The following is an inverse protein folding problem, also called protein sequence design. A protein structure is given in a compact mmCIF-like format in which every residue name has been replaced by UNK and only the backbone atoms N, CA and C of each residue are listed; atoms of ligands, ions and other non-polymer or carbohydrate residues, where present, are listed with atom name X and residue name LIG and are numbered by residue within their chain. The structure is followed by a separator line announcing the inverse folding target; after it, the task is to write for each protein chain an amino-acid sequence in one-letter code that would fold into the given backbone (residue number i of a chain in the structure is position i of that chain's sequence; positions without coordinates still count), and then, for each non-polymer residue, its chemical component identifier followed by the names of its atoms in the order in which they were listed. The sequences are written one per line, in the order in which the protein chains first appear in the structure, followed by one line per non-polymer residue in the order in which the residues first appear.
data_IF_978895598665
#
_entry.id   IF_978895598665
#
_cell.length_a   1.000
_cell.length_b   1.000
_cell.length_c   1.000
_cell.angle_alpha   90.00
_cell.angle_beta   90.00
_cell.angle_gamma   90.00
#
_symmetry.space_group_name_H-M   'P 1'
#
loop_
_entity.id
_entity.type
_entity.pdbx_description
1 polymer ?
#
# COMPACT_ATOMS: atom_id res chain seq x y z
N UNK A 1 29.03 -29.74 -3.50
CA UNK A 1 29.97 -28.59 -4.28
C UNK A 1 29.54 -28.37 -5.78
N UNK A 2 28.44 -27.26 -6.25
CA UNK A 2 28.55 -26.83 -7.22
C UNK A 2 27.90 -25.39 -7.29
N UNK A 3 29.37 -24.29 -7.02
CA UNK A 3 28.65 -23.56 -7.65
C UNK A 3 28.03 -23.02 -9.11
N UNK A 4 26.57 -22.52 -8.80
CA UNK A 4 26.35 -21.96 -9.91
C UNK A 4 26.48 -20.25 -9.88
N UNK A 5 27.70 -19.82 -10.37
CA UNK A 5 28.04 -18.66 -10.71
C UNK A 5 26.69 -17.98 -11.85
N UNK A 6 25.16 -17.52 -11.45
CA UNK A 6 24.92 -16.83 -12.05
C UNK A 6 25.19 -15.11 -11.73
N UNK A 7 25.35 -14.79 -13.28
CA UNK A 7 25.26 -13.48 -14.18
C UNK A 7 26.88 -13.08 -14.19
N UNK A 8 26.65 -13.11 -15.57
CA UNK A 8 27.02 -11.59 -15.89
C UNK A 8 26.22 -11.22 -17.97
N UNK A 9 25.75 -12.19 -18.02
CA UNK A 9 25.15 -12.21 -19.40
C UNK A 9 23.93 -11.04 -19.34
N UNK A 10 23.07 -10.91 -18.53
CA UNK A 10 22.20 -9.88 -18.42
C UNK A 10 22.15 -8.35 -18.16
N UNK A 11 23.22 -8.32 -17.75
CA UNK A 11 23.99 -6.74 -17.65
C UNK A 11 24.28 -6.35 -18.74
N UNK A 12 25.22 -6.83 -19.63
CA UNK A 12 25.67 -5.93 -21.27
C UNK A 12 24.45 -5.27 -21.79
N UNK A 13 23.24 -6.18 -22.10
CA UNK A 13 22.00 -5.66 -22.89
C UNK A 13 20.76 -4.54 -22.13
N UNK A 14 20.96 -4.81 -21.06
CA UNK A 14 20.20 -3.75 -19.98
C UNK A 14 21.20 -1.93 -20.14
N UNK A 15 22.61 -2.13 -20.11
CA UNK A 15 23.76 -1.24 -20.22
C UNK A 15 22.82 -0.21 -21.11
N UNK A 16 23.48 -1.01 -22.01
CA UNK A 16 23.46 -0.11 -23.70
C UNK A 16 21.45 0.49 -23.91
N UNK A 17 20.69 -0.23 -23.26
CA UNK A 17 19.43 0.12 -23.27
C UNK A 17 19.04 1.46 -22.30
N UNK A 18 19.67 0.96 -21.63
CA UNK A 18 19.97 2.34 -20.35
C UNK A 18 20.14 4.09 -21.01
N UNK A 19 21.55 3.66 -21.21
CA UNK A 19 22.02 4.42 -21.78
C UNK A 19 21.04 5.44 -23.33
N UNK A 20 20.83 4.70 -23.60
CA UNK A 20 19.76 4.82 -25.29
C UNK A 20 18.41 6.12 -24.51
N UNK A 21 17.99 5.21 -23.16
CA UNK A 21 17.41 5.69 -22.67
C UNK A 21 17.26 7.21 -21.77
N UNK A 22 18.59 7.48 -20.89
CA UNK A 22 19.47 8.07 -20.12
C UNK A 22 19.47 9.61 -21.31
N UNK A 23 20.15 8.92 -22.55
CA UNK A 23 20.91 10.05 -23.40
C UNK A 23 19.54 11.23 -23.96
N UNK A 24 17.81 10.95 -23.80
CA UNK A 24 17.11 11.76 -23.87
C UNK A 24 17.24 13.04 -22.66
N UNK A 25 17.83 12.82 -22.04
CA UNK A 25 17.62 13.69 -20.33
C UNK A 25 19.42 15.15 -20.43
N UNK A 26 19.23 15.52 -20.00
CA UNK A 26 19.87 16.65 -19.88
C UNK A 26 20.80 16.90 -18.53
N UNK A 27 21.82 15.23 -18.25
CA UNK A 27 22.66 14.57 -17.68
C UNK A 27 23.45 14.23 -17.45
N UNK A 28 24.88 14.40 -17.46
CA UNK A 28 25.99 13.44 -17.32
C UNK A 28 25.67 12.08 -16.34
N UNK A 29 25.80 10.76 -16.86
CA UNK A 29 25.68 9.55 -16.16
C UNK A 29 27.33 8.94 -15.74
N UNK A 30 27.20 8.62 -14.57
CA UNK A 30 28.85 8.37 -14.31
C UNK A 30 28.84 6.59 -13.64
N UNK A 31 27.47 6.49 -13.29
CA UNK A 31 27.59 4.94 -12.73
C UNK A 31 25.80 4.45 -12.62
N UNK A 32 25.67 3.21 -12.54
CA UNK A 32 24.22 2.86 -12.85
C UNK A 32 23.73 1.44 -12.19
N UNK A 33 23.10 1.71 -11.20
CA UNK A 33 23.20 0.69 -10.43
C UNK A 33 21.47 0.30 -10.31
N UNK A 34 21.63 -1.31 -10.48
CA UNK A 34 20.03 -1.99 -10.59
C UNK A 34 19.54 -2.37 -9.03
N UNK A 35 18.74 -1.44 -8.64
CA UNK A 35 17.61 -2.21 -7.08
C UNK A 35 16.90 -2.97 -6.77
N UNK A 36 15.80 -3.23 -8.40
CA UNK A 36 15.07 -4.10 -8.23
C UNK A 36 14.85 -4.16 -9.53
N UNK A 37 14.44 -5.73 -9.95
CA UNK A 37 13.73 -6.02 -11.20
C UNK A 37 12.91 -7.12 -10.77
N UNK A 38 11.46 -7.01 -11.12
CA UNK A 38 10.92 -8.24 -11.08
C UNK A 38 9.91 -8.82 -12.72
N UNK A 39 10.50 -10.01 -12.86
CA UNK A 39 9.96 -10.59 -13.82
C UNK A 39 8.89 -11.08 -13.58
N UNK A 40 7.50 -10.68 -13.95
CA UNK A 40 6.40 -11.32 -13.50
C UNK A 40 5.36 -10.18 -14.72
N UNK A 41 4.24 -10.51 -14.90
CA UNK A 41 2.92 -10.45 -16.06
C UNK A 41 3.29 -8.58 -15.66
N UNK A 42 3.96 -7.92 -14.67
CA UNK A 42 3.99 -6.45 -14.34
C UNK A 42 5.21 -6.48 -14.40
N UNK A 43 6.39 -6.59 -15.38
CA UNK A 43 7.85 -6.02 -15.29
C UNK A 43 7.82 -4.97 -15.04
N UNK A 44 8.69 -4.68 -14.01
CA UNK A 44 9.31 -3.34 -13.30
C UNK A 44 10.72 -3.43 -13.05
N UNK A 45 11.68 -2.76 -13.14
CA UNK A 45 13.12 -2.17 -13.27
C UNK A 45 13.18 -0.97 -12.35
N UNK A 46 14.06 -0.96 -11.61
CA UNK A 46 14.07 0.13 -10.79
C UNK A 46 15.52 0.32 -10.77
N UNK A 47 16.25 1.37 -11.22
CA UNK A 47 17.63 1.49 -11.16
C UNK A 47 17.87 3.15 -10.67
N UNK A 48 19.05 3.27 -9.82
CA UNK A 48 19.86 4.05 -9.16
C UNK A 48 20.77 4.69 -10.11
N UNK A 49 20.97 6.01 -10.42
CA UNK A 49 21.89 6.28 -11.54
C UNK A 49 22.28 7.69 -10.82
N UNK A 50 23.80 7.51 -10.77
CA UNK A 50 24.93 8.41 -10.43
C UNK A 50 25.01 9.43 -11.56
N UNK A 51 24.97 10.87 -10.91
CA UNK A 51 24.55 11.79 -12.54
C UNK A 51 25.34 12.95 -11.75
N UNK A 52 25.97 14.37 -12.79
CA UNK A 52 26.36 15.34 -12.28
C UNK A 52 25.58 16.06 -11.92
N UNK A 53 24.11 16.01 -11.70
CA UNK A 53 23.32 16.91 -10.77
C UNK A 53 22.75 15.28 -9.84
N UNK A 54 23.58 15.28 -8.98
CA UNK A 54 23.49 13.64 -7.77
C UNK A 54 22.40 12.39 -8.31
N UNK A 55 22.01 11.69 -7.78
CA UNK A 55 21.28 10.36 -7.44
C UNK A 55 19.93 10.59 -8.32
N UNK A 56 19.53 10.22 -9.57
CA UNK A 56 18.67 9.85 -10.24
C UNK A 56 18.08 8.23 -9.55
N UNK A 57 16.29 8.24 -9.77
CA UNK A 57 15.55 7.03 -9.61
C UNK A 57 15.10 6.85 -11.00
N UNK A 58 15.68 6.03 -12.13
CA UNK A 58 14.94 5.65 -13.65
C UNK A 58 14.19 3.92 -12.95
N UNK A 59 12.52 4.64 -12.94
CA UNK A 59 11.64 3.82 -13.36
C UNK A 59 11.43 3.44 -14.64
N UNK A 60 11.15 1.68 -14.98
CA UNK A 60 10.05 1.08 -15.56
C UNK A 60 9.10 1.05 -15.63
N UNK A 61 7.83 1.69 -16.12
CA UNK A 61 6.63 1.42 -14.97
C UNK A 61 5.80 0.09 -16.09
N UNK A 62 4.88 -0.44 -15.60
CA UNK A 62 4.15 -1.40 -16.09
C UNK A 62 2.45 -0.49 -16.98
N UNK A 63 2.11 0.36 -16.58
CA UNK A 63 0.57 1.07 -17.05
C UNK A 63 1.42 2.16 -18.27
N UNK A 64 0.21 2.25 -19.03
CA UNK A 64 -0.50 3.00 -19.98
C UNK A 64 0.77 4.51 -19.93
N UNK A 65 0.40 5.18 -21.10
CA UNK A 65 0.63 6.65 -21.16
C UNK A 65 -0.54 7.58 -20.36
N UNK A 66 -1.79 7.33 -20.80
CA UNK A 66 -2.70 8.08 -19.79
C UNK A 66 -3.12 7.61 -18.66
N UNK A 67 -2.42 6.76 -18.00
CA UNK A 67 -2.46 6.46 -16.48
C UNK A 67 -1.46 7.14 -16.14
N UNK A 68 -0.18 7.33 -16.85
CA UNK A 68 1.04 8.10 -16.46
C UNK A 68 0.45 9.33 -16.32
N UNK A 69 -0.25 9.82 -17.33
CA UNK A 69 -0.64 11.88 -17.11
C UNK A 69 -1.20 11.76 -15.72
N UNK A 70 -2.30 10.71 -15.32
CA UNK A 70 -3.08 10.99 -14.10
C UNK A 70 -2.39 10.70 -12.90
N UNK A 71 -1.17 10.12 -12.68
CA UNK A 71 0.10 9.34 -11.71
C UNK A 71 0.57 11.27 -11.61
N UNK A 72 1.38 11.99 -13.02
CA UNK A 72 2.01 12.81 -12.75
C UNK A 72 1.28 14.07 -12.59
N UNK A 73 -0.40 13.85 -12.76
CA UNK A 73 -0.95 15.26 -12.08
C UNK A 73 -1.14 15.18 -11.06
N UNK A 74 -1.28 13.89 -9.73
CA UNK A 74 -1.50 13.54 -8.70
C UNK A 74 -0.24 13.99 -8.11
N UNK A 75 1.30 13.52 -8.52
CA UNK A 75 2.59 13.95 -8.10
C UNK A 75 2.50 15.50 -8.06
N UNK A 76 2.57 16.70 -9.19
CA UNK A 76 2.55 17.64 -9.23
C UNK A 76 1.43 18.31 -8.60
N UNK A 77 0.57 17.85 -8.15
CA UNK A 77 -0.79 18.31 -7.24
C UNK A 77 -0.51 18.75 -5.90
N UNK A 78 0.47 17.52 -5.06
CA UNK A 78 0.49 16.98 -3.81
C UNK A 78 2.18 18.17 -3.69
N UNK A 79 2.66 17.96 -4.79
CA UNK A 79 4.18 19.26 -4.36
C UNK A 79 3.53 20.39 -4.28
N UNK A 80 2.73 20.95 -5.10
CA UNK A 80 1.42 22.70 -4.97
C UNK A 80 0.86 22.71 -3.33
N UNK A 81 0.37 21.62 -2.73
CA UNK A 81 0.00 21.68 -1.93
C UNK A 81 0.90 21.23 -0.51
N UNK A 82 2.01 21.31 -0.94
CA UNK A 82 3.19 20.98 -0.33
C UNK A 82 3.37 19.90 0.40
N UNK A 83 3.65 19.11 0.04
CA UNK A 83 3.24 17.38 0.43
C UNK A 83 4.59 16.76 -0.93
N UNK A 84 5.75 16.77 0.06
CA UNK A 84 7.15 16.12 -0.44
C UNK A 84 6.74 14.68 -1.68
N UNK A 85 6.98 14.67 -2.83
CA UNK A 85 7.16 13.57 -3.42
C UNK A 85 7.86 14.09 -4.50
N UNK A 86 8.67 12.79 -5.19
CA UNK A 86 9.71 13.15 -5.99
C UNK A 86 9.15 13.16 -7.58
N UNK A 87 9.46 14.67 -8.26
CA UNK A 87 8.86 14.84 -8.81
C UNK A 87 9.86 14.49 -10.39
N UNK A 88 8.79 13.97 -11.34
CA UNK A 88 9.32 13.92 -12.69
C UNK A 88 9.98 14.46 -13.56
N UNK A 89 11.30 14.33 -14.22
CA UNK A 89 12.16 15.28 -14.64
C UNK A 89 12.58 14.79 -16.27
N UNK A 90 11.89 16.17 -16.30
CA UNK A 90 11.80 16.81 -17.97
C UNK A 90 13.03 15.82 -18.70
N UNK A 91 12.47 15.13 -20.23
CA UNK A 91 13.21 15.04 -21.07
C UNK A 91 13.93 16.28 -21.68
N UNK A 92 15.09 16.58 -22.69
CA UNK A 92 15.43 17.52 -23.47
C UNK A 92 14.50 18.12 -24.26
N UNK A 93 13.44 17.35 -25.23
CA UNK A 93 12.23 17.64 -25.59
C UNK A 93 11.19 17.96 -24.66
N UNK A 94 11.23 18.34 -23.17
CA UNK A 94 10.21 18.83 -22.43
C UNK A 94 8.96 17.51 -21.64
N UNK A 95 9.35 16.04 -22.48
CA UNK A 95 8.63 14.94 -21.87
C UNK A 95 8.87 14.62 -20.52
N UNK A 96 7.55 14.17 -20.08
CA UNK A 96 8.10 13.90 -18.68
C UNK A 96 8.40 12.40 -18.38
N UNK A 97 8.71 11.64 -19.69
CA UNK A 97 8.63 10.33 -19.81
C UNK A 97 9.69 9.45 -20.91
N UNK A 98 10.06 8.70 -21.20
CA UNK A 98 10.56 8.16 -22.49
C UNK A 98 10.38 6.81 -22.75
N UNK A 99 9.97 6.67 -24.22
CA UNK A 99 9.05 5.63 -24.43
C UNK A 99 9.77 4.99 -25.50
N UNK A 100 10.07 3.50 -25.18
CA UNK A 100 11.12 2.75 -25.92
C UNK A 100 11.07 0.99 -25.81
N UNK A 101 10.93 0.32 -26.87
CA UNK A 101 10.48 -0.42 -27.31
C UNK A 101 8.73 -0.77 -26.85
N UNK A 102 7.81 -0.38 -27.24
CA UNK A 102 6.94 -0.28 -26.06
C UNK A 102 6.75 0.17 -24.64
N UNK A 103 7.51 0.23 -23.53
CA UNK A 103 8.16 0.31 -22.90
C UNK A 103 7.90 1.89 -22.36
N UNK A 104 7.16 2.58 -21.37
CA UNK A 104 7.73 3.81 -20.60
C UNK A 104 8.59 3.64 -19.33
N UNK A 105 9.62 4.74 -19.19
CA UNK A 105 10.28 4.98 -18.54
C UNK A 105 9.87 6.39 -17.69
N UNK A 106 10.26 6.57 -16.79
CA UNK A 106 10.35 8.05 -15.75
C UNK A 106 11.84 8.44 -14.94
N UNK A 107 12.17 9.29 -15.20
CA UNK A 107 13.31 9.90 -14.33
C UNK A 107 12.68 10.77 -13.07
N UNK A 108 13.33 10.35 -12.02
CA UNK A 108 12.86 11.41 -10.97
C UNK A 108 14.02 11.64 -10.04
N UNK A 109 13.96 12.41 -8.94
CA UNK A 109 15.61 12.55 -7.93
C UNK A 109 15.53 11.18 -7.26
N UNK A 110 16.49 10.45 -6.85
CA UNK A 110 16.37 9.65 -5.84
C UNK A 110 17.09 10.53 -4.38
N UNK A 111 15.57 9.57 -3.84
CA UNK A 111 15.52 10.61 -2.38
C UNK A 111 16.36 9.65 -1.62
N UNK A 112 17.02 10.24 -1.14
CA UNK A 112 18.23 9.84 0.04
C UNK A 112 17.49 9.73 1.71
N UNK A 113 17.43 8.80 2.70
CA UNK A 113 17.04 8.85 3.51
C UNK A 113 16.56 7.32 4.34
N UNK A 114 16.51 7.56 5.72
CA UNK A 114 15.96 6.13 6.43
C UNK A 114 14.51 6.45 5.68
N UNK A 115 14.21 4.76 5.86
CA UNK A 115 12.87 4.65 5.67
C UNK A 115 12.27 4.87 7.07
N UNK A 116 10.50 4.93 6.88
CA UNK A 116 10.10 5.05 8.05
C UNK A 116 10.34 3.60 9.04
N UNK A 117 10.02 3.83 10.33
CA UNK A 117 9.90 3.09 11.34
C UNK A 117 8.44 2.94 12.01
N UNK A 118 8.13 1.86 11.57
CA UNK A 118 6.72 1.69 12.22
C UNK A 118 6.80 1.30 13.81
N UNK A 119 8.13 1.39 14.47
CA UNK A 119 7.97 1.19 15.85
C UNK A 119 8.28 1.86 16.77
N UNK A 120 8.56 3.12 15.60
CA UNK A 120 8.82 4.59 16.56
C UNK A 120 7.44 5.56 16.33
N UNK A 121 7.19 6.01 17.71
CA UNK A 121 5.93 6.64 17.94
C UNK A 121 5.99 8.26 17.34
N UNK A 122 6.80 8.66 17.07
CA UNK A 122 6.93 9.86 16.63
C UNK A 122 6.68 9.54 15.01
N UNK A 123 7.69 8.76 13.90
CA UNK A 123 7.43 8.34 12.69
C UNK A 123 5.83 7.71 12.63
N UNK A 124 5.16 7.45 13.47
CA UNK A 124 3.94 6.61 13.50
C UNK A 124 3.12 8.28 13.66
N UNK A 125 3.46 9.52 14.09
CA UNK A 125 2.48 10.32 14.25
C UNK A 125 2.88 11.36 13.01
N UNK A 126 3.87 11.54 12.57
CA UNK A 126 4.60 12.49 11.07
C UNK A 126 3.87 11.67 9.96
N UNK A 127 4.15 10.60 9.77
CA UNK A 127 3.03 10.08 8.60
C UNK A 127 1.64 10.14 8.62
N UNK A 128 1.12 9.73 10.02
CA UNK A 128 -0.90 10.05 10.31
C UNK A 128 -0.90 11.15 9.95
N UNK A 129 -0.60 12.18 10.40
CA UNK A 129 -0.59 13.63 9.97
C UNK A 129 -0.06 13.73 8.48
N UNK A 130 0.98 13.51 8.01
CA UNK A 130 0.98 13.30 6.34
C UNK A 130 0.01 12.65 5.41
N UNK A 131 -0.70 11.66 5.84
CA UNK A 131 -1.57 11.18 5.22
C UNK A 131 -2.66 12.04 5.44
N UNK A 132 -3.05 12.40 6.24
CA UNK A 132 -4.20 13.39 6.69
C UNK A 132 -3.96 14.48 5.62
N UNK A 133 -2.78 14.78 5.69
CA UNK A 133 -2.53 15.90 4.09
C UNK A 133 -2.54 15.52 2.69
N UNK A 134 -2.17 14.48 2.64
CA UNK A 134 -3.00 13.94 1.32
C UNK A 134 -4.06 13.79 0.96
N UNK A 135 -4.98 13.16 1.60
CA UNK A 135 -6.51 13.30 1.90
C UNK A 135 -6.88 14.87 1.66
N UNK A 136 -6.90 15.46 2.65
CA UNK A 136 -7.48 16.84 2.43
C UNK A 136 -6.87 17.58 1.33
N UNK A 137 -5.81 17.51 0.82
CA UNK A 137 -4.98 18.09 -0.60
C UNK A 137 -6.17 17.77 -1.86
N UNK A 138 -6.82 17.29 -1.89
CA UNK A 138 -7.79 16.29 -2.50
C UNK A 138 -8.68 17.53 -3.18
N UNK A 139 -9.06 18.29 -2.33
CA UNK A 139 -10.09 19.15 -2.50
C UNK A 139 -9.81 19.71 -3.84
N UNK A 140 -10.41 20.26 -4.58
CA UNK A 140 -10.65 21.11 -6.19
C UNK A 140 -9.38 20.06 -7.05
N UNK A 141 -8.51 19.05 -6.26
CA UNK A 141 -7.93 17.75 -7.64
C UNK A 141 -8.42 18.03 -9.09
N UNK A 142 -7.83 18.25 -10.05
CA UNK A 142 -8.28 18.00 -11.45
C UNK A 142 -6.81 17.13 -12.32
N UNK A 143 -7.17 16.51 -13.02
CA UNK A 143 -5.69 15.83 -13.85
C UNK A 143 -5.87 16.48 -15.20
N UNK A 144 -5.05 16.37 -15.39
CA UNK A 144 -4.64 17.13 -16.83
C UNK A 144 -5.25 15.96 -17.96
N UNK A 145 -5.42 17.29 -19.03
CA UNK A 145 -6.30 16.26 -20.53
C UNK A 145 -5.62 15.48 -20.56
N UNK A 146 -6.01 14.29 -21.53
CA UNK A 146 -5.87 13.36 -21.83
C UNK A 146 -5.61 11.77 -20.58
N UNK A 147 -5.46 12.58 -19.53
CA UNK A 147 -5.42 11.32 -18.26
C UNK A 147 -6.76 10.85 -18.26
N UNK A 148 -6.19 8.95 -17.65
CA UNK A 148 -7.18 8.35 -17.35
C UNK A 148 -7.71 8.07 -16.16
N UNK A 149 -8.49 8.72 -15.62
CA UNK A 149 -8.58 9.19 -14.37
C UNK A 149 -9.08 7.68 -13.87
N UNK A 150 -8.60 7.23 -12.49
CA UNK A 150 -8.14 5.62 -11.34
C UNK A 150 -9.04 6.04 -10.68
N UNK A 151 -10.18 5.60 -11.07
CA UNK A 151 -11.10 5.77 -9.62
C UNK A 151 -11.24 4.35 -8.96
N UNK A 152 -11.29 3.92 -7.41
CA UNK A 152 -11.26 2.91 -7.06
C UNK A 152 -12.86 1.88 -6.70
N UNK A 153 -12.86 1.00 -6.85
CA UNK A 153 -14.48 0.48 -7.14
C UNK A 153 -15.08 0.41 -5.58
N UNK A 154 -16.35 1.08 -5.21
CA UNK A 154 -16.15 1.88 -3.49
C UNK A 154 -17.10 0.39 -3.17
N UNK A 155 -17.66 -0.44 -4.03
CA UNK A 155 -18.50 -1.55 -3.53
C UNK A 155 -17.48 -2.91 -2.59
N UNK A 156 -17.26 -2.40 -1.14
CA UNK A 156 -16.69 -2.83 -0.69
C UNK A 156 -17.35 -3.99 0.24
N UNK A 157 -18.79 -3.67 0.58
CA UNK A 157 -19.72 -4.68 0.79
C UNK A 157 -19.12 -5.88 -0.23
N UNK A 158 -19.66 -6.15 -1.52
CA UNK A 158 -19.36 -7.37 -2.49
C UNK A 158 -17.97 -7.83 -2.07
N UNK A 159 -16.71 -6.75 -2.38
CA UNK A 159 -15.32 -7.29 -2.38
C UNK A 159 -15.14 -8.23 -0.66
N UNK A 160 -15.64 -7.75 0.12
CA UNK A 160 -15.00 -8.24 1.38
C UNK A 160 -16.45 -9.42 1.46
N UNK A 161 -17.43 -9.80 0.95
CA UNK A 161 -18.12 -10.72 0.88
C UNK A 161 -17.73 -12.03 0.03
N UNK A 162 -17.19 -11.35 -1.00
CA UNK A 162 -16.46 -12.34 -1.84
C UNK A 162 -15.13 -12.85 -0.63
N UNK A 163 -14.51 -12.28 -0.31
CA UNK A 163 -13.38 -12.35 0.64
C UNK A 163 -14.18 -13.82 1.42
N UNK A 164 -15.09 -13.17 2.63
CA UNK A 164 -15.78 -14.18 3.16
C UNK A 164 -16.50 -15.51 3.05
N UNK A 165 -16.74 -15.43 1.73
CA UNK A 165 -17.18 -16.80 0.68
C UNK A 165 -16.02 -17.51 0.52
N UNK A 166 -14.60 -16.81 0.48
CA UNK A 166 -13.23 -17.74 0.05
C UNK A 166 -12.91 -18.10 1.69
N UNK A 167 -13.21 -17.58 2.63
CA UNK A 167 -12.95 -17.85 4.01
C UNK A 167 -13.41 -19.33 4.44
N UNK A 168 -14.89 -19.38 3.64
CA UNK A 168 -15.70 -20.15 3.89
C UNK A 168 -15.36 -21.60 3.34
N UNK A 169 -14.92 -21.41 1.76
CA UNK A 169 -14.52 -22.40 1.22
C UNK A 169 -12.98 -22.69 1.97
N UNK A 170 -11.87 -22.15 2.58
CA UNK A 170 -11.04 -22.67 3.11
C UNK A 170 -11.53 -23.62 4.06
N UNK A 171 -12.52 -23.09 5.11
CA UNK A 171 -12.45 -24.02 5.78
C UNK A 171 -13.34 -25.52 5.71
N UNK A 172 -14.07 -25.28 4.48
CA UNK A 172 -14.58 -26.74 4.03
C UNK A 172 -12.93 -27.53 3.33
N UNK A 173 -12.35 -27.44 3.27
CA UNK A 173 -11.24 -27.37 2.79
C UNK A 173 -10.18 -27.87 3.76
N UNK A 174 -10.38 -27.27 4.93
CA UNK A 174 -9.37 -27.46 6.27
C UNK A 174 -10.61 -29.09 6.68
N UNK A 175 -11.37 -29.43 6.70
CA UNK A 175 -12.09 -29.95 7.34
C UNK A 175 -11.66 -31.56 6.45
N UNK A 176 -11.38 -31.22 4.93
CA UNK A 176 -11.24 -32.58 4.51
C UNK A 176 -9.87 -32.73 4.13
N UNK A 177 -9.00 -31.95 4.34
CA UNK A 177 -7.04 -32.26 4.10
C UNK A 177 -7.08 -33.06 5.68
N UNK A 178 -7.26 -31.96 6.64
CA UNK A 178 -6.92 -32.13 8.27
C UNK A 178 -5.23 -32.28 8.64
N UNK A 179 -4.68 -31.71 8.19
CA UNK A 179 -2.89 -31.52 8.09
C UNK A 179 -2.92 -30.28 9.33
N UNK A 180 -1.72 -29.96 9.76
CA UNK A 180 -1.69 -28.83 10.44
C UNK A 180 -1.71 -27.90 10.20
N UNK A 181 -1.64 -27.43 9.31
CA UNK A 181 -2.35 -25.83 8.83
C UNK A 181 -3.88 -25.83 9.21
N UNK A 182 -4.51 -26.76 8.59
CA UNK A 182 -6.28 -26.99 8.79
C UNK A 182 -6.71 -27.01 10.16
N UNK A 183 -5.73 -27.94 11.06
CA UNK A 183 -5.87 -28.10 12.69
C UNK A 183 -5.88 -26.30 13.16
N UNK A 184 -4.76 -25.94 12.81
CA UNK A 184 -4.32 -24.44 13.23
C UNK A 184 -5.44 -23.48 13.22
N UNK A 185 -5.98 -23.78 12.14
CA UNK A 185 -6.92 -22.72 11.41
C UNK A 185 -8.46 -23.02 12.03
N UNK A 186 -8.73 -24.11 11.68
CA UNK A 186 -9.94 -24.37 12.84
C UNK A 186 -10.03 -24.17 14.28
N UNK A 187 -9.09 -24.61 14.84
CA UNK A 187 -8.83 -24.27 16.24
C UNK A 187 -9.18 -22.78 16.81
N UNK A 188 -9.38 -21.96 15.57
CA UNK A 188 -9.60 -20.35 15.67
C UNK A 188 -10.34 -19.73 15.14
N UNK A 189 -11.00 -20.66 14.33
CA UNK A 189 -12.23 -20.28 12.84
C UNK A 189 -12.96 -19.47 13.44
N UNK A 190 -13.79 -19.87 14.27
CA UNK A 190 -15.17 -19.78 15.13
C UNK A 190 -15.09 -18.13 15.38
N UNK A 191 -14.00 -17.58 16.02
CA UNK A 191 -13.65 -16.12 16.11
C UNK A 191 -13.46 -15.20 14.89
N UNK A 192 -12.39 -15.78 13.75
CA UNK A 192 -12.33 -14.81 13.16
C UNK A 192 -13.97 -14.90 11.79
N UNK A 193 -14.60 -15.74 11.88
CA UNK A 193 -16.06 -16.01 11.15
C UNK A 193 -16.55 -15.23 11.83
N UNK A 194 -16.74 -14.88 13.46
CA UNK A 194 -17.42 -13.90 13.72
C UNK A 194 -16.95 -12.12 13.41
N UNK A 195 -16.02 -12.35 13.20
CA UNK A 195 -15.43 -11.21 12.91
C UNK A 195 -15.80 -10.58 11.70
N UNK A 196 -15.31 -11.83 10.49
CA UNK A 196 -15.93 -11.72 9.31
C UNK A 196 -17.03 -10.91 9.11
N UNK A 197 -18.34 -11.82 9.50
CA UNK A 197 -19.62 -11.35 9.52
C UNK A 197 -19.98 -9.96 10.26
N UNK A 198 -19.38 -9.60 11.41
CA UNK A 198 -19.96 -8.19 11.95
C UNK A 198 -19.29 -7.36 11.09
N UNK A 199 -17.73 -7.62 10.50
CA UNK A 199 -17.44 -6.61 9.37
C UNK A 199 -18.07 -6.17 8.42
N UNK A 200 -18.88 -7.61 7.69
CA UNK A 200 -19.49 -7.66 6.20
C UNK A 200 -20.63 -6.99 6.67
N UNK A 201 -21.62 -7.20 7.72
CA UNK A 201 -22.96 -6.22 8.03
C UNK A 201 -22.68 -4.96 8.23
N UNK A 202 -21.80 -4.12 9.25
CA UNK A 202 -21.70 -3.25 9.23
C UNK A 202 -21.56 -2.39 7.62
N UNK A 203 -20.22 -3.10 7.30
CA UNK A 203 -20.01 -2.36 5.73
C UNK A 203 -21.30 -2.23 4.55
N UNK A 204 -22.66 -2.67 4.77
CA UNK A 204 -23.50 -3.47 3.96
C UNK A 204 -24.30 -2.27 4.58
N UNK A 205 -24.08 -1.58 5.70
CA UNK A 205 -24.74 -0.52 6.23
C UNK A 205 -24.19 0.50 5.71
N UNK A 206 -22.88 1.02 5.79
CA UNK A 206 -22.47 2.32 5.00
C UNK A 206 -22.48 2.74 3.23
N UNK A 207 -22.88 3.49 3.46
CA UNK A 207 -23.31 4.44 2.36
C UNK A 207 -21.61 5.05 2.04
N UNK A 208 -20.83 4.51 0.90
CA UNK A 208 -19.38 5.21 0.50
C UNK A 208 -19.72 5.84 -0.39
N UNK A 209 -20.80 6.56 -0.68
CA UNK A 209 -20.78 7.46 -1.77
C UNK A 209 -21.36 8.94 -1.25
N UNK A 210 -21.92 8.99 0.22
CA UNK A 210 -22.58 9.76 1.05
C UNK A 210 -21.93 9.37 2.58
N UNK A 211 -20.75 9.52 2.27
CA UNK A 211 -19.91 9.09 3.98
C UNK A 211 -19.98 10.53 4.49
N UNK A 212 -20.14 11.88 3.47
CA UNK A 212 -19.87 13.06 4.76
C UNK A 212 -19.12 14.12 3.29
N UNK A 213 -18.41 14.89 3.66
CA UNK A 213 -17.92 15.78 2.87
C UNK A 213 -17.39 15.72 1.15
N UNK A 214 -16.99 16.16 0.57
CA UNK A 214 -16.53 16.13 -0.88
C UNK A 214 -15.50 15.22 -0.94
N UNK A 215 -14.41 15.28 0.13
CA UNK A 215 -13.32 14.84 0.95
C UNK A 215 -13.51 13.07 1.45
N UNK A 216 -14.62 13.07 2.32
CA UNK A 216 -15.00 11.95 3.05
C UNK A 216 -15.18 10.64 1.95
N UNK A 217 -16.31 11.32 0.65
CA UNK A 217 -16.63 10.77 -0.67
C UNK A 217 -15.25 10.05 -1.04
N UNK A 218 -14.43 10.62 -1.90
CA UNK A 218 -13.63 10.77 -2.70
C UNK A 218 -12.43 11.61 -2.77
N UNK A 219 -10.97 10.94 -2.20
CA UNK A 219 -9.86 11.61 -2.01
C UNK A 219 -8.89 10.94 -2.83
N UNK A 220 -7.78 11.83 -3.07
CA UNK A 220 -6.60 11.00 -3.84
C UNK A 220 -5.63 10.05 -2.41
N UNK A 221 -6.02 8.79 -2.89
CA UNK A 221 -5.63 7.90 -2.18
C UNK A 221 -4.20 7.08 -2.42
N UNK A 222 -3.13 6.72 -1.88
CA UNK A 222 -1.77 6.33 -1.88
C UNK A 222 -1.91 4.73 -2.19
N UNK A 223 -3.13 3.91 -1.76
CA UNK A 223 -3.22 2.43 -1.36
C UNK A 223 -2.05 1.27 -1.65
N UNK A 224 -0.65 2.50 -1.22
CA UNK A 224 0.35 1.73 -0.74
C UNK A 224 1.34 2.51 -0.07
N UNK A 225 0.96 2.46 0.86
CA UNK A 225 1.44 4.02 2.13
C UNK A 225 2.10 2.85 3.00
N UNK A 226 2.99 2.52 2.80
CA UNK A 226 3.99 1.37 3.62
C UNK A 226 5.37 2.42 4.00
N UNK A 227 5.96 1.40 4.92
CA UNK A 227 7.13 2.27 5.30
C UNK A 227 8.46 2.21 4.47
N UNK A 228 8.46 0.96 3.57
CA UNK A 228 9.16 1.44 2.27
C UNK A 228 9.12 2.52 1.35
N UNK A 229 7.62 3.31 1.58
CA UNK A 229 7.71 4.13 0.36
C UNK A 229 7.67 5.87 1.18
N UNK A 230 8.08 5.62 2.50
CA UNK A 230 7.95 6.74 3.00
C UNK A 230 9.30 7.00 3.68
N UNK A 231 10.23 8.17 3.13
CA UNK A 231 11.89 8.14 3.20
C UNK A 231 11.53 9.59 4.11
N UNK A 232 12.67 9.73 5.41
CA UNK A 232 12.95 10.69 5.95
C UNK A 232 14.44 11.00 5.70
N UNK A 233 14.44 12.41 5.07
CA UNK A 233 15.79 12.56 4.99
C UNK A 233 16.48 13.06 5.88
N UNK A 234 17.90 13.17 6.14
CA UNK A 234 18.47 13.88 6.96
C UNK A 234 18.36 15.29 7.66
N UNK A 235 17.61 16.19 6.76
CA UNK A 235 16.88 16.93 7.18
C UNK A 235 15.36 16.67 7.87
N UNK A 236 15.07 16.16 8.47
CA UNK A 236 13.67 15.33 8.82
C UNK A 236 12.79 15.58 7.94
N UNK A 237 12.74 16.03 6.44
CA UNK A 237 11.47 15.89 5.99
C UNK A 237 11.07 14.49 5.55
N UNK A 238 9.46 14.27 5.78
CA UNK A 238 9.09 13.09 5.06
C UNK A 238 8.90 13.27 3.39
N UNK A 239 9.13 12.34 2.71
CA UNK A 239 8.78 11.83 1.26
C UNK A 239 8.61 11.34 1.20
N UNK A 240 6.69 11.51 0.11
CA UNK A 240 5.67 9.89 -0.54
C UNK A 240 6.90 9.57 -1.95
N UNK A 241 6.71 8.11 -1.79
CA UNK A 241 7.05 7.95 -3.12
C UNK A 241 6.42 5.97 -3.47
N UNK A 242 6.58 6.05 -4.76
CA UNK A 242 5.76 5.01 -5.29
C UNK A 242 4.07 5.01 -5.62
N UNK A 243 3.72 6.24 -6.33
CA UNK A 243 2.74 6.68 -6.55
C UNK A 243 1.77 5.68 -7.77
N UNK A 244 2.45 4.47 -7.85
CA UNK A 244 1.70 3.69 -8.73
C UNK A 244 0.26 2.82 -8.82
N UNK A 245 0.05 2.85 -7.56
CA UNK A 245 -1.14 3.00 -7.09
C UNK A 245 -2.49 3.30 -6.59
N UNK A 246 -1.96 4.90 -6.75
CA UNK A 246 -2.69 5.48 -6.56
C UNK A 246 -3.47 5.94 -6.88
N UNK A 247 -4.90 6.09 -7.10
CA UNK A 247 -6.57 6.26 -7.11
C UNK A 247 -7.30 7.15 -6.59
N UNK A 248 -8.23 7.54 -7.01
CA UNK A 248 -9.59 8.42 -6.02
C UNK A 248 -10.18 7.45 -5.31
N UNK A 249 -10.54 7.63 -4.24
CA UNK A 249 -11.11 6.46 -3.27
C UNK A 249 -11.77 6.81 -2.26
N UNK A 250 -12.36 6.33 -1.34
CA UNK A 250 -12.78 7.11 -0.02
C UNK A 250 -11.55 6.66 0.86
N UNK A 251 -10.94 7.81 1.85
CA UNK A 251 -9.80 8.16 2.34
C UNK A 251 -9.87 6.66 3.47
N UNK A 252 -10.97 6.30 4.16
CA UNK A 252 -11.07 5.45 4.96
C UNK A 252 -10.75 3.98 4.50
N UNK A 253 -10.77 3.33 3.22
CA UNK A 253 -10.05 2.51 2.52
C UNK A 253 -8.41 2.72 3.16
N UNK A 254 -8.06 4.07 2.63
CA UNK A 254 -5.91 4.19 2.59
C UNK A 254 -6.00 4.17 4.08
N UNK A 255 -6.58 4.79 5.03
CA UNK A 255 -6.16 5.12 6.51
C UNK A 255 -6.32 3.19 7.17
N UNK A 256 -7.44 3.03 6.70
CA UNK A 256 -7.56 1.39 7.11
C UNK A 256 -6.45 0.28 7.46
N UNK A 257 -5.90 0.87 5.49
CA UNK A 257 -4.92 -0.04 5.40
C UNK A 257 -3.59 -0.05 5.91
N UNK A 258 -3.70 1.85 6.10
CA UNK A 258 -2.06 1.82 6.92
C UNK A 258 -2.45 1.41 8.70
N UNK A 259 -3.44 1.63 9.42
CA UNK A 259 -3.52 1.06 10.54
C UNK A 259 -3.76 -0.25 10.74
N UNK A 260 -4.06 -1.06 9.86
CA UNK A 260 -3.72 -2.47 9.72
C UNK A 260 -2.29 -3.18 9.37
N UNK A 261 -1.16 -2.35 8.71
CA UNK A 261 -0.10 -2.63 9.23
C UNK A 261 0.77 -2.55 10.27
N UNK A 262 0.36 -1.31 10.74
CA UNK A 262 1.32 -0.67 12.12
C UNK A 262 1.22 -1.32 13.23
N UNK A 263 -0.57 -2.11 13.29
CA UNK A 263 -0.97 -2.65 14.27
C UNK A 263 -0.71 -4.38 14.33
N UNK A 264 -0.84 -4.88 13.42
CA UNK A 264 -0.31 -6.39 13.30
C UNK A 264 1.06 -7.03 13.43
N UNK A 265 2.20 -5.78 13.56
CA UNK A 265 3.27 -5.92 14.23
C UNK A 265 3.66 -6.59 15.66
N UNK A 266 4.56 -7.32 15.22
CA UNK A 266 4.99 -7.86 17.00
C UNK A 266 4.92 -6.87 17.92
N UNK A 267 5.61 -6.22 17.68
CA UNK A 267 6.20 -4.59 18.43
C UNK A 267 4.93 -4.21 19.24
N UNK A 268 4.01 -3.95 17.94
CA UNK A 268 2.61 -3.08 18.92
C UNK A 268 1.33 -4.26 18.48
N UNK A 269 1.22 -5.18 18.13
CA UNK A 269 0.78 -6.13 18.84
C UNK A 269 -0.58 -5.98 18.99
N UNK A 270 -1.63 -4.83 18.12
CA UNK A 270 -2.96 -4.39 18.44
C UNK A 270 -3.25 -3.72 19.27
N UNK A 271 -1.70 -3.19 20.03
CA UNK A 271 -1.85 -1.73 20.77
C UNK A 271 -3.10 -0.39 20.48
N UNK A 272 -3.96 -0.39 21.32
CA UNK A 272 -4.83 0.75 21.10
C UNK A 272 -4.60 2.03 21.11
N UNK A 273 -2.73 2.38 22.06
CA UNK A 273 -2.62 3.51 21.89
C UNK A 273 -2.14 3.45 21.10
N UNK A 274 -1.47 3.01 20.22
CA UNK A 274 -0.57 2.98 19.14
C UNK A 274 -1.76 3.34 17.69
N UNK A 275 -2.94 2.83 17.83
CA UNK A 275 -4.33 3.52 17.32
C UNK A 275 -4.60 4.66 17.33
N UNK A 276 -4.62 5.15 18.55
CA UNK A 276 -5.33 6.33 19.12
C UNK A 276 -3.87 7.30 18.70
N UNK A 277 -2.60 7.34 19.10
CA UNK A 277 -1.63 8.33 18.63
C UNK A 277 -2.02 8.10 16.87
N UNK A 278 -1.99 7.20 16.19
CA UNK A 278 -2.00 6.99 14.82
C UNK A 278 -3.62 8.14 14.55
N UNK A 279 -4.68 8.00 14.70
CA UNK A 279 -6.04 8.61 14.69
C UNK A 279 -5.39 10.04 14.95
N UNK A 280 -5.37 10.10 16.28
CA UNK A 280 -5.54 11.80 17.24
C UNK A 280 -4.31 12.43 15.85
N UNK A 281 -3.54 11.85 15.51
CA UNK A 281 -2.59 12.54 14.46
C UNK A 281 -3.32 13.00 13.11
N UNK A 282 -3.91 11.82 12.42
CA UNK A 282 -4.60 11.63 11.79
C UNK A 282 -5.96 13.24 11.51
N UNK A 283 -6.41 13.13 12.75
CA UNK A 283 -7.71 13.71 12.83
C UNK A 283 -7.44 15.20 13.29
N UNK A 284 -6.35 15.72 13.72
CA UNK A 284 -5.78 17.23 13.74
C UNK A 284 -5.62 17.68 12.43
N UNK A 285 -5.69 17.43 10.99
CA UNK A 285 -5.13 17.93 10.05
C UNK A 285 -7.06 17.15 9.06
N UNK A 286 -7.28 16.53 9.05
CA UNK A 286 -8.68 16.00 8.74
C UNK A 286 -9.68 15.35 9.72
N UNK A 287 -10.97 15.75 10.67
CA UNK A 287 -11.69 15.33 11.30
C UNK A 287 -12.19 13.90 10.73
N UNK A 288 -12.20 13.29 11.40
CA UNK A 288 -13.26 11.77 10.92
C UNK A 288 -14.71 12.08 11.44
N UNK A 289 -15.51 11.38 10.07
CA UNK A 289 -17.06 11.40 10.68
C UNK A 289 -16.91 9.92 11.49
N UNK A 290 -18.56 9.85 12.31
CA UNK A 290 -19.10 8.35 12.54
C UNK A 290 -19.11 7.22 11.67
N UNK A 291 -19.77 7.82 10.55
CA UNK A 291 -18.98 6.50 9.63
C UNK A 291 -17.98 6.05 8.89
N UNK A 292 -16.96 7.05 8.69
CA UNK A 292 -15.89 6.93 8.71
C UNK A 292 -14.85 6.17 9.77
N UNK A 293 -15.47 6.28 11.10
CA UNK A 293 -14.72 5.54 12.01
C UNK A 293 -15.83 3.72 12.17
N UNK A 294 -16.94 3.85 11.34
CA UNK A 294 -17.68 2.76 11.12
C UNK A 294 -17.18 1.81 10.24
N UNK A 295 -16.52 2.58 8.88
CA UNK A 295 -15.39 2.02 7.90
C UNK A 295 -14.15 1.45 8.87
N UNK A 296 -13.65 2.18 9.30
CA UNK A 296 -12.13 2.20 9.65
C UNK A 296 -12.47 0.43 10.82
N UNK A 297 -13.71 0.42 11.58
CA UNK A 297 -13.70 -0.35 12.41
C UNK A 297 -13.77 -1.56 11.91
N UNK A 298 -14.80 -1.78 10.88
CA UNK A 298 -15.05 -3.22 9.71
C UNK A 298 -13.98 -3.02 9.00
N UNK A 299 -13.55 -2.73 8.63
CA UNK A 299 -12.02 -2.67 8.13
C UNK A 299 -10.75 -3.75 8.66
N UNK A 300 -10.70 -3.08 10.12
CA UNK A 300 -9.69 -3.64 10.78
C UNK A 300 -10.30 -4.99 11.79
N UNK A 301 -11.49 -5.19 11.36
CA UNK A 301 -12.42 -6.09 12.18
C UNK A 301 -12.44 -7.60 11.11
N UNK A 302 -11.80 -7.15 9.89
CA UNK A 302 -12.01 -8.39 8.56
C UNK A 302 -10.96 -9.09 8.97
N UNK A 303 -10.89 -10.46 8.74
CA UNK A 303 -9.08 -10.94 9.33
C UNK A 303 -8.81 -10.96 7.54
N UNK A 304 -8.61 -9.86 7.16
CA UNK A 304 -8.24 -10.07 5.22
C UNK A 304 -6.65 -11.04 5.60
N UNK A 305 -5.84 -10.78 6.80
CA UNK A 305 -4.68 -11.53 6.91
C UNK A 305 -4.72 -13.13 6.67
N UNK A 306 -5.47 -13.27 7.61
CA UNK A 306 -5.93 -15.16 7.66
C UNK A 306 -6.57 -15.46 6.18
N UNK A 307 -7.46 -15.08 6.01
CA UNK A 307 -8.13 -15.00 4.78
C UNK A 307 -7.17 -15.44 3.39
N UNK A 308 -5.94 -14.08 3.09
CA UNK A 308 -5.44 -14.31 2.49
C UNK A 308 -4.38 -15.49 2.76
N UNK A 309 -3.80 -15.75 3.55
CA UNK A 309 -2.53 -16.78 3.75
C UNK A 309 -3.30 -18.23 3.52
N UNK A 310 -4.62 -18.23 4.02
CA UNK A 310 -5.71 -19.67 4.12
C UNK A 310 -5.73 -20.02 2.86
N UNK A 311 -6.48 -18.59 2.16
CA UNK A 311 -6.53 -18.87 0.48
C UNK A 311 -5.39 -19.71 -0.13
N UNK A 312 -4.48 -18.64 -0.08
CA UNK A 312 -2.94 -18.96 -1.17
C UNK A 312 -2.47 -20.41 -0.93
N UNK A 313 -2.67 -21.05 0.41
CA UNK A 313 -1.98 -22.23 1.04
C UNK A 313 -3.22 -23.02 0.08
N UNK A 314 -4.45 -23.14 0.58
CA UNK A 314 -5.12 -24.29 -0.15
C UNK A 314 -4.93 -24.27 -1.76
N UNK A 315 -5.17 -22.90 -2.08
CA UNK A 315 -5.10 -23.15 -3.76
C UNK A 315 -3.74 -23.70 -4.41
N UNK A 316 -2.51 -23.22 -3.60
CA UNK A 316 -1.31 -24.10 -3.85
C UNK A 316 -0.80 -24.86 -2.94
N UNK A 317 -1.48 -26.30 -2.29
CA UNK A 317 -1.05 -26.74 -1.38
C UNK A 317 -0.02 -28.13 -1.74
N UNK A 318 -0.34 -28.21 -3.34
CA UNK A 318 0.28 -29.69 -3.38
C UNK A 318 2.27 -28.95 -3.93
N UNK A 319 2.14 -27.59 -4.19
CA UNK A 319 3.40 -26.80 -4.64
C UNK A 319 3.91 -25.65 -3.34
N UNK A 320 3.09 -25.61 -2.60
CA UNK A 320 3.48 -24.25 -1.64
C UNK A 320 4.61 -25.27 -0.27
N UNK A 321 5.27 -23.53 0.67
CA UNK A 321 6.19 -24.25 1.31
C UNK A 321 5.71 -24.51 2.94
N UNK A 322 4.77 -25.56 2.84
CA UNK A 322 3.94 -25.73 3.83
C UNK A 322 4.24 -25.37 5.35
N UNK A 323 5.97 -25.67 5.85
CA UNK A 323 6.09 -25.05 7.21
C UNK A 323 6.13 -23.45 6.69
N UNK A 324 6.61 -22.85 6.15
CA UNK A 324 6.49 -21.33 5.90
C UNK A 324 5.08 -20.85 5.78
N UNK A 325 3.77 -21.20 5.32
CA UNK A 325 2.39 -21.03 5.58
C UNK A 325 2.08 -21.24 7.36
N UNK A 326 2.50 -22.07 7.54
CA UNK A 326 2.06 -22.52 9.23
C UNK A 326 2.80 -21.61 10.13
N UNK A 327 4.19 -21.30 9.82
CA UNK A 327 4.51 -20.05 10.74
C UNK A 327 4.21 -18.69 10.82
N UNK A 328 3.46 -18.50 9.11
CA UNK A 328 2.55 -17.23 9.08
C UNK A 328 1.09 -17.70 9.79
N UNK A 329 0.25 -18.66 9.84
CA UNK A 329 -0.71 -18.96 10.04
C UNK A 329 -0.21 -18.87 12.10
N UNK A 330 0.43 -19.38 12.38
CA UNK A 330 1.09 -19.10 13.60
C UNK A 330 1.03 -17.53 14.28
N UNK A 331 1.84 -17.11 13.69
CA UNK A 331 2.13 -15.47 13.73
C UNK A 331 0.55 -14.81 13.42
N UNK A 332 -0.32 -15.11 13.04
CA UNK A 332 -1.65 -14.14 13.03
C UNK A 332 -2.11 -14.84 13.95
N UNK A 333 -2.69 -15.82 14.09
CA UNK A 333 -3.34 -16.58 15.42
C UNK A 333 -3.00 -16.17 16.97
N UNK A 334 -1.27 -16.28 17.13
CA UNK A 334 -0.70 -15.81 18.14
C UNK A 334 -1.12 -14.51 19.09
N UNK A 335 -1.66 -13.50 17.96
CA UNK A 335 -2.35 -12.37 18.66
C UNK A 335 -4.05 -12.03 18.44
N UNK A 336 -4.43 -13.18 18.31
CA UNK A 336 -6.11 -13.52 18.12
C UNK A 336 -6.56 -12.32 19.71
N UNK A 337 -6.31 -12.52 20.36
CA UNK A 337 -6.57 -12.13 22.25
C UNK A 337 -6.56 -10.59 22.28
N UNK A 338 -5.33 -10.11 21.61
CA UNK A 338 -4.93 -8.90 20.96
C UNK A 338 -5.48 -7.71 20.71
N UNK A 339 -6.12 -9.05 19.58
CA UNK A 339 -7.32 -8.31 18.52
C UNK A 339 -8.37 -7.85 18.90
N UNK A 340 -9.36 -9.16 19.69
CA UNK A 340 -10.14 -9.19 20.12
C UNK A 340 -10.30 -8.06 21.33
N UNK A 341 -9.56 -8.03 22.11
CA UNK A 341 -9.09 -6.79 23.02
C UNK A 341 -9.20 -5.38 22.41
N UNK A 342 -8.69 -5.86 21.17
CA UNK A 342 -8.77 -3.94 20.84
C UNK A 342 -9.77 -3.52 19.87
N UNK A 343 -10.51 -4.61 19.25
CA UNK A 343 -12.12 -4.37 18.86
C UNK A 343 -12.58 -3.94 19.69
N UNK A 344 -13.04 -4.98 20.80
CA UNK A 344 -13.77 -4.31 22.16
C UNK A 344 -13.86 -2.80 22.86
N UNK A 345 -12.12 -2.04 22.72
CA UNK A 345 -11.97 -0.97 22.96
C UNK A 345 -12.45 -0.11 21.52
N UNK A 346 -12.24 -0.32 20.28
CA UNK A 346 -13.03 0.56 19.25
C UNK A 346 -14.30 0.81 19.24
N UNK A 347 -15.23 -0.62 19.49
CA UNK A 347 -16.62 -0.54 19.35
C UNK A 347 -16.91 0.03 20.62
N UNK A 348 -16.35 0.18 21.58
CA UNK A 348 -16.79 0.93 22.64
C UNK A 348 -16.28 2.46 23.01
N UNK A 349 -15.62 3.61 21.73
CA UNK A 349 -15.10 4.46 21.74
C UNK A 349 -16.09 4.91 20.53
N UNK A 350 -16.86 4.10 19.20
CA UNK A 350 -17.33 4.22 18.66
C UNK A 350 -18.70 4.23 19.53
N UNK A 351 -19.36 3.52 20.60
CA UNK A 351 -20.84 4.38 21.45
C UNK A 351 -20.76 5.25 21.99
N UNK A 352 -19.47 5.72 22.21
CA UNK A 352 -19.22 7.27 22.77
C UNK A 352 -19.32 8.42 21.47
N UNK A 353 -19.31 8.13 20.34
CA UNK A 353 -19.67 9.02 19.64
C UNK A 353 -20.32 9.04 18.38
N UNK A 354 -21.09 7.75 18.72
CA UNK A 354 -23.20 7.73 18.38
C UNK A 354 -23.94 8.52 19.46
#
# INVERSE_FOLDING_TARGET
MKNISLAPRILLDNDSLIDKILSNYNLKVYSIENIKIKESDKERAVYKINTDKGYKCLKKVYYDEKTLLFIYSVIEWLNVKGILCPKLISTKKGLKYVKYNSNIYILTDWIDGRKCNYDDINDIKDISENLAKIHSASKGFFAIEGSKILISDKDYFKSYNKHFKQLIECANSAYRIKDKFSKIFLDNFDYYLNCAKESIYILSKIDFDNMGDEISNQAICHLDYVNKNLIFTPDNKLYVIDFDKTKLDCPVHDISSFLHRILKRKKTAWSFEVFEVAINSYEKIRPLTTNEYLAIYAFLLFPKKLWKVSKDYYKNIKYCNKSEYINELKSIVKYRENHEAFCNKLKELLSKKT
#
